data_IF_698841887385
#
_entry.id   IF_698841887385
#
_cell.length_a   1.000
_cell.length_b   1.000
_cell.length_c   1.000
_cell.angle_alpha   90.00
_cell.angle_beta   90.00
_cell.angle_gamma   90.00
#
_symmetry.space_group_name_H-M   'P 1'
#
loop_
_entity.id
_entity.type
_entity.pdbx_description
1 polymer ?
#
# COMPACT_ATOMS: atom_id res chain seq x y z
N UNK A 1 22.56 -3.05 -10.28
CA UNK A 1 22.36 -4.26 -9.50
C UNK A 1 21.83 -3.49 -8.03
N UNK A 2 22.64 -2.78 -7.33
CA UNK A 2 22.37 -2.05 -6.03
C UNK A 2 21.13 -1.78 -5.49
N UNK A 3 20.57 -0.75 -6.89
CA UNK A 3 19.21 -0.72 -6.59
C UNK A 3 17.86 -0.75 -6.57
N UNK A 4 18.01 -2.35 -7.26
CA UNK A 4 16.45 -2.99 -7.72
C UNK A 4 16.46 -3.95 -6.02
N UNK A 5 17.95 -3.84 -5.56
CA UNK A 5 17.69 -4.61 -3.72
C UNK A 5 17.02 -3.50 -2.99
N UNK A 6 17.50 -2.26 -3.02
CA UNK A 6 17.14 -1.64 -1.97
C UNK A 6 15.38 -0.98 -1.87
N UNK A 7 15.03 -1.31 -3.13
CA UNK A 7 13.23 -0.58 -3.66
C UNK A 7 12.30 -2.46 -2.71
N UNK A 8 13.58 -3.51 -3.09
CA UNK A 8 12.45 -4.75 -2.52
C UNK A 8 12.59 -4.52 -0.79
N UNK A 9 14.14 -4.16 -0.04
CA UNK A 9 14.08 -4.30 1.19
C UNK A 9 12.94 -3.28 1.69
N UNK A 10 12.67 -1.63 1.09
CA UNK A 10 11.63 -0.72 1.70
C UNK A 10 10.10 -1.50 0.92
N UNK A 11 9.74 -2.55 0.54
CA UNK A 11 8.56 -3.20 0.24
C UNK A 11 8.60 -4.21 1.53
N UNK A 12 9.50 -5.28 1.30
CA UNK A 12 9.53 -6.00 2.59
C UNK A 12 9.27 -5.06 3.98
N UNK A 13 10.33 -4.64 4.25
CA UNK A 13 10.20 -3.33 5.23
C UNK A 13 8.35 -2.72 5.51
N UNK A 14 7.79 -1.78 4.55
CA UNK A 14 6.61 -1.34 4.82
C UNK A 14 5.50 -2.54 4.63
N UNK A 15 5.49 -3.70 4.03
CA UNK A 15 5.06 -5.28 4.69
C UNK A 15 4.84 -5.15 6.07
N UNK A 16 6.19 -5.41 6.42
CA UNK A 16 6.71 -5.99 7.52
C UNK A 16 6.21 -4.43 8.99
N UNK A 17 6.14 -3.73 8.87
CA UNK A 17 5.34 -2.43 9.04
C UNK A 17 4.03 -2.63 9.47
N UNK A 18 3.29 -2.74 8.06
CA UNK A 18 2.06 -3.06 8.29
C UNK A 18 1.64 -4.22 8.85
N UNK A 19 2.31 -4.92 8.90
CA UNK A 19 1.98 -6.60 9.48
C UNK A 19 2.03 -6.45 11.54
N UNK A 20 3.26 -5.73 11.52
CA UNK A 20 3.48 -5.45 13.21
C UNK A 20 1.93 -4.21 13.64
N UNK A 21 2.24 -3.09 13.16
CA UNK A 21 0.96 -2.43 13.07
C UNK A 21 0.25 -2.55 13.41
N UNK A 22 -0.11 -3.21 12.21
CA UNK A 22 -1.93 -4.07 12.28
C UNK A 22 -2.28 -5.17 13.47
N UNK A 23 -1.42 -5.56 13.73
CA UNK A 23 -1.34 -6.46 15.62
C UNK A 23 -0.85 -5.86 16.62
N UNK A 24 -0.49 -4.72 16.87
CA UNK A 24 -0.56 -4.02 18.04
C UNK A 24 -1.72 -3.28 18.03
N UNK A 25 -2.32 -3.08 17.16
CA UNK A 25 -3.79 -2.17 17.15
C UNK A 25 -4.71 -2.88 17.47
N UNK A 26 -4.56 -4.70 17.20
CA UNK A 26 -5.46 -5.57 17.09
C UNK A 26 -5.44 -5.33 19.23
N UNK A 27 -4.72 -5.25 20.02
CA UNK A 27 -3.58 -5.55 20.83
C UNK A 27 -4.20 -3.97 21.81
N UNK A 28 -4.73 -2.59 21.38
CA UNK A 28 -5.31 -1.69 21.77
C UNK A 28 -3.94 -0.77 22.31
N UNK A 29 -2.60 -1.54 21.58
CA UNK A 29 -1.18 -0.38 21.90
C UNK A 29 -0.70 0.67 21.51
N UNK A 30 -0.46 1.51 22.54
CA UNK A 30 0.03 2.57 22.19
C UNK A 30 1.29 2.58 20.76
N UNK A 31 1.14 3.79 20.01
CA UNK A 31 1.78 3.78 18.92
C UNK A 31 1.72 2.86 17.48
N UNK A 32 0.26 1.81 17.92
CA UNK A 32 0.77 1.04 16.42
C UNK A 32 -0.04 1.95 15.30
N UNK A 33 -0.91 2.95 15.39
CA UNK A 33 -1.15 3.72 14.71
C UNK A 33 -0.11 4.28 13.42
N UNK A 34 1.31 4.55 14.12
CA UNK A 34 2.23 5.25 13.68
C UNK A 34 2.72 4.06 12.75
N UNK A 35 3.15 2.70 13.42
CA UNK A 35 3.67 2.13 12.63
C UNK A 35 3.38 1.17 11.20
N UNK A 36 1.67 1.28 11.55
CA UNK A 36 1.13 0.73 10.76
C UNK A 36 0.58 1.51 9.80
N UNK A 37 1.04 3.17 9.28
CA UNK A 37 0.56 3.96 8.83
C UNK A 37 2.27 4.44 8.04
N UNK A 38 3.57 4.06 8.73
CA UNK A 38 4.66 4.34 8.15
C UNK A 38 4.31 3.07 7.32
N UNK A 39 4.10 1.99 7.72
CA UNK A 39 4.24 0.62 6.73
C UNK A 39 3.51 1.04 6.19
N UNK A 40 2.11 1.29 5.64
CA UNK A 40 1.84 2.22 4.29
C UNK A 40 1.62 2.69 3.64
N UNK A 41 2.34 3.97 4.18
CA UNK A 41 3.08 4.69 3.38
C UNK A 41 4.43 4.40 2.36
N UNK A 42 5.26 3.24 3.01
CA UNK A 42 6.27 3.33 2.54
C UNK A 42 5.98 2.00 0.95
N UNK A 43 5.03 1.13 1.39
CA UNK A 43 4.27 0.45 0.45
C UNK A 43 3.56 1.35 -0.66
N UNK A 44 2.52 2.13 -0.04
CA UNK A 44 1.88 2.88 -1.46
C UNK A 44 2.78 3.72 -2.05
N UNK A 45 3.78 4.43 -1.54
CA UNK A 45 4.91 5.59 -1.88
C UNK A 45 5.75 4.59 -2.35
N UNK A 46 6.20 3.49 -2.78
CA UNK A 46 7.04 3.01 -3.52
C UNK A 46 6.69 2.59 -4.66
N UNK A 47 5.27 2.19 -5.04
CA UNK A 47 4.58 1.61 -5.66
C UNK A 47 4.41 2.67 -6.39
N UNK A 48 3.78 3.83 -5.70
CA UNK A 48 3.50 5.19 -6.73
C UNK A 48 4.75 5.69 -7.62
N UNK A 49 5.88 5.66 -6.75
CA UNK A 49 6.94 6.16 -7.23
C UNK A 49 7.69 5.20 -8.07
N UNK A 50 7.29 3.80 -8.28
CA UNK A 50 7.69 3.16 -9.55
C UNK A 50 6.74 2.94 -10.94
N UNK A 51 5.70 3.55 -10.30
CA UNK A 51 4.76 3.65 -11.46
C UNK A 51 4.82 4.90 -11.82
N UNK A 52 5.53 6.14 -11.52
CA UNK A 52 5.55 7.38 -11.70
C UNK A 52 7.03 7.39 -13.16
N UNK A 53 7.82 6.01 -13.20
CA UNK A 53 8.85 6.01 -14.26
C UNK A 53 8.40 5.69 -15.33
N UNK A 54 6.72 4.92 -15.79
CA UNK A 54 6.43 4.37 -16.47
C UNK A 54 5.22 5.27 -17.09
N UNK A 55 5.75 5.74 -18.98
CA UNK A 55 5.07 7.05 -19.19
C UNK A 55 3.36 6.49 -19.31
N UNK A 56 2.33 7.41 -19.13
CA UNK A 56 0.75 7.37 -18.81
C UNK A 56 0.25 6.21 -20.16
N UNK A 57 1.01 6.80 -21.27
CA UNK A 57 0.43 5.78 -22.38
C UNK A 57 0.49 5.03 -22.88
N UNK A 58 1.53 4.32 -21.84
CA UNK A 58 2.08 2.99 -21.64
C UNK A 58 0.91 2.00 -20.56
N UNK A 59 0.55 3.23 -19.63
CA UNK A 59 -0.61 2.24 -18.45
C UNK A 59 -1.64 1.48 -19.48
N UNK A 60 -1.58 -0.08 -18.64
CA UNK A 60 -2.68 -0.61 -19.15
C UNK A 60 -3.53 -0.54 -17.99
N UNK A 61 -4.76 -1.17 -17.80
CA UNK A 61 -5.85 -1.45 -16.63
C UNK A 61 -5.22 -1.44 -15.45
N UNK A 62 -4.01 -2.48 -15.30
CA UNK A 62 -3.09 -2.82 -13.85
C UNK A 62 -2.71 -1.72 -13.48
N UNK A 63 -1.83 -0.90 -14.09
CA UNK A 63 -1.29 0.19 -13.78
C UNK A 63 -2.24 1.53 -13.16
N UNK A 64 -3.60 1.65 -13.79
CA UNK A 64 -4.59 2.36 -13.02
C UNK A 64 -5.00 2.32 -12.04
N UNK A 65 -5.24 0.46 -11.54
CA UNK A 65 -5.49 -0.20 -10.40
C UNK A 65 -4.51 0.00 -9.60
N UNK A 66 -3.31 -0.08 -9.76
CA UNK A 66 -1.98 0.57 -8.93
C UNK A 66 -2.40 1.57 -8.25
N UNK A 67 -2.30 2.48 -9.19
CA UNK A 67 -2.54 3.97 -8.68
C UNK A 67 -4.12 4.29 -8.05
N UNK A 68 -5.28 3.78 -7.97
CA UNK A 68 -6.16 3.69 -7.53
C UNK A 68 -5.72 2.93 -6.20
N UNK A 69 -5.16 1.89 -5.90
CA UNK A 69 -4.77 1.06 -4.56
C UNK A 69 -4.00 1.70 -4.10
N UNK A 70 -2.87 2.60 -4.23
CA UNK A 70 -1.85 3.48 -3.78
C UNK A 70 -2.61 4.68 -3.29
N UNK A 71 -3.57 5.32 -3.50
CA UNK A 71 -4.43 6.50 -3.49
C UNK A 71 -5.08 5.89 -1.98
N UNK A 72 -5.77 5.05 -2.29
CA UNK A 72 -6.52 4.45 -1.16
C UNK A 72 -5.67 3.89 -0.02
N UNK A 73 -4.68 3.67 0.07
CA UNK A 73 -3.82 3.48 1.00
C UNK A 73 -2.66 4.73 1.98
N UNK A 74 -2.86 5.58 0.91
CA UNK A 74 -2.59 6.80 1.16
C UNK A 74 -3.56 7.67 2.19
N UNK A 75 -4.47 7.64 1.46
CA UNK A 75 -5.71 8.26 2.18
C UNK A 75 -6.30 7.44 3.34
N UNK A 76 -6.12 6.06 3.57
CA UNK A 76 -6.16 5.47 4.80
C UNK A 76 -5.56 5.90 5.83
N UNK A 77 -3.68 6.34 5.38
CA UNK A 77 -3.16 7.19 6.64
C UNK A 77 -3.60 8.69 6.80
N UNK A 78 -3.88 9.05 5.65
CA UNK A 78 -4.44 10.22 6.21
C UNK A 78 -5.75 10.30 7.17
N UNK A 79 -6.68 9.45 7.18
CA UNK A 79 -7.99 9.52 7.82
C UNK A 79 -7.17 9.08 9.42
N UNK A 80 -6.23 7.75 9.26
CA UNK A 80 -5.91 7.32 10.78
C UNK A 80 -5.05 8.32 11.37
N UNK A 81 -4.16 9.27 10.58
CA UNK A 81 -3.10 10.09 11.66
C UNK A 81 -3.64 11.31 11.63
N UNK A 82 -4.04 11.84 10.47
CA UNK A 82 -4.52 13.48 10.78
C UNK A 82 -5.76 13.72 10.94
N UNK A 83 -7.00 12.84 10.47
CA UNK A 83 -8.20 13.18 11.00
C UNK A 83 -8.69 12.06 11.93
N UNK A 84 -8.52 11.38 12.24
CA UNK A 84 -8.81 10.01 13.66
C UNK A 84 -9.69 9.66 13.16
N UNK A 85 -10.28 9.41 12.02
CA UNK A 85 -11.69 8.66 11.53
C UNK A 85 -11.68 7.35 11.56
N UNK A 86 -12.49 6.83 12.30
CA UNK A 86 -12.78 5.23 12.15
C UNK A 86 -12.95 4.61 10.70
N UNK A 87 -13.45 5.67 9.56
CA UNK A 87 -13.48 5.28 7.90
C UNK A 87 -11.90 4.67 7.36
N UNK A 88 -11.02 4.88 7.89
CA UNK A 88 -9.63 4.37 7.36
C UNK A 88 -9.39 2.98 7.52
N UNK A 89 -10.30 2.50 8.34
CA UNK A 89 -9.94 0.44 8.06
C UNK A 89 -11.04 0.30 6.90
N UNK A 90 -11.87 0.90 6.66
CA UNK A 90 -13.02 0.65 5.57
C UNK A 90 -11.98 1.17 4.30
N UNK A 91 -11.15 1.99 4.20
CA UNK A 91 -10.65 2.37 2.61
C UNK A 91 -9.37 1.75 3.01
N UNK A 92 -8.84 1.32 4.02
CA UNK A 92 -7.55 0.29 3.89
C UNK A 92 -7.85 -1.19 3.15
N UNK A 93 -9.54 -1.47 3.76
CA UNK A 93 -9.43 -2.98 3.33
C UNK A 93 -9.79 -2.88 1.89
N UNK A 94 -10.81 -1.71 1.22
CA UNK A 94 -10.96 -1.74 -0.03
C UNK A 94 -9.61 -1.36 -0.62
N UNK A 95 -9.18 -0.65 -0.49
CA UNK A 95 -7.29 -1.21 -1.17
C UNK A 95 -6.89 -2.53 -1.30
N UNK A 96 -6.62 -3.28 0.01
CA UNK A 96 -6.47 -4.88 -0.37
C UNK A 96 -7.08 -5.31 -1.18
N UNK A 97 -8.59 -4.92 -0.90
CA UNK A 97 -9.36 -6.44 -1.98
C UNK A 97 -9.15 -6.08 -3.70
N UNK A 98 -8.81 -4.73 -3.60
CA UNK A 98 -8.48 -4.13 -5.11
C UNK A 98 -6.85 -4.51 -5.71
N UNK A 99 -6.11 -4.54 -4.53
CA UNK A 99 -4.91 -5.35 -4.83
C UNK A 99 -4.95 -6.73 -4.89
N UNK A 100 -5.38 -7.37 -4.31
CA UNK A 100 -6.01 -8.28 -4.36
C UNK A 100 -6.03 -8.98 -5.91
N UNK A 101 -6.98 -8.58 -6.52
CA UNK A 101 -8.32 -9.04 -7.70
C UNK A 101 -7.51 -8.39 -8.44
N UNK A 102 -6.67 -7.47 -8.63
CA UNK A 102 -5.46 -6.56 -9.66
C UNK A 102 -4.39 -7.71 -10.09
N UNK A 103 -3.99 -8.03 -8.76
CA UNK A 103 -2.65 -9.47 -8.88
C UNK A 103 -3.14 -10.63 -9.32
N UNK A 104 -4.46 -10.82 -9.06
CA UNK A 104 -5.05 -11.80 -9.61
C UNK A 104 -5.20 -11.90 -11.09
N UNK A 105 -6.05 -10.92 -11.75
CA UNK A 105 -6.56 -10.68 -12.95
C UNK A 105 -4.85 -10.68 -13.78
N UNK A 106 -3.90 -10.15 -13.33
CA UNK A 106 -2.50 -9.81 -13.46
C UNK A 106 -2.05 -11.52 -14.37
N UNK A 107 -2.41 -12.56 -12.88
CA UNK A 107 -2.01 -13.73 -13.42
C UNK A 107 -2.63 -14.50 -14.27
N UNK A 108 -3.78 -14.13 -14.06
CA UNK A 108 -4.77 -15.18 -14.71
C UNK A 108 -4.24 -14.68 -16.55
N UNK A 109 -4.08 -13.31 -16.70
CA UNK A 109 -4.18 -12.88 -18.07
C UNK A 109 -2.75 -13.07 -18.50
N UNK A 110 -1.76 -13.44 -17.79
CA UNK A 110 -0.39 -13.95 -18.34
C UNK A 110 0.19 -15.23 -18.74
N UNK A 111 -1.06 -16.08 -18.16
CA UNK A 111 -1.26 -17.37 -18.66
C UNK A 111 -1.88 -17.90 -20.00
#
# INVERSE_FOLDING_TARGET
>A
MSSFNIYKAIYYLGVALIFIGGYRFLKGQDHASIFFSIGLFLYAGLQLYLLSYQPIKSWERSEYLKLVVGVLYLSAVVLLLFMNMHAWYAVFILGMTLDFFTNIFKKIRRQ
#
